data_IF_793707695579
#
_entry.id   IF_793707695579
#
_cell.length_a   1.000
_cell.length_b   1.000
_cell.length_c   1.000
_cell.angle_alpha   90.00
_cell.angle_beta   90.00
_cell.angle_gamma   90.00
#
_symmetry.space_group_name_H-M   'P 1'
#
loop_
_entity.id
_entity.type
_entity.pdbx_description
1 polymer ?
#
# COMPACT_ATOMS: atom_id res chain seq x y z
N UNK A 1 -10.48 0.27 28.10
CA UNK A 1 -9.27 1.20 27.26
C UNK A 1 -9.10 0.22 25.98
N UNK A 2 -8.92 1.18 24.79
CA UNK A 2 -8.76 0.93 23.70
C UNK A 2 -7.70 -0.33 23.11
N UNK A 3 -8.25 -1.27 22.56
CA UNK A 3 -7.45 -2.49 22.05
C UNK A 3 -6.62 -2.18 20.33
N UNK A 4 -5.74 -2.69 20.68
CA UNK A 4 -4.69 -2.48 19.47
C UNK A 4 -4.32 -3.52 19.06
N UNK A 5 -4.28 -3.53 17.92
CA UNK A 5 -3.40 -4.81 16.95
C UNK A 5 -2.11 -4.78 17.41
N UNK A 6 -1.21 -5.32 18.44
CA UNK A 6 0.08 -5.30 19.10
C UNK A 6 0.76 -6.77 18.47
N UNK A 7 0.45 -7.75 17.83
CA UNK A 7 0.82 -8.97 16.99
C UNK A 7 0.95 -9.15 16.33
N UNK A 8 1.03 -9.81 14.41
CA UNK A 8 1.13 -10.53 13.57
C UNK A 8 1.88 -11.68 13.95
N UNK A 9 1.17 -12.67 13.00
CA UNK A 9 1.87 -14.04 12.59
C UNK A 9 0.74 -14.34 11.19
N UNK A 10 1.43 -15.54 10.80
CA UNK A 10 0.87 -16.09 8.96
C UNK A 10 1.04 -17.63 9.67
N UNK A 11 0.25 -18.57 9.47
CA UNK A 11 0.32 -19.66 9.26
C UNK A 11 0.33 -20.25 7.48
N UNK A 12 1.23 -21.77 7.35
CA UNK A 12 1.27 -22.02 6.23
C UNK A 12 0.63 -23.55 6.48
N UNK A 13 -0.04 -24.45 7.33
CA UNK A 13 -0.50 -25.73 7.61
C UNK A 13 -1.40 -25.26 8.69
N UNK A 14 -2.34 -26.49 9.11
CA UNK A 14 -3.24 -26.68 10.47
C UNK A 14 -2.24 -26.41 11.66
N UNK A 15 -0.91 -27.28 11.67
CA UNK A 15 0.21 -27.31 12.93
C UNK A 15 0.17 -25.99 13.32
N UNK A 16 0.74 -25.12 12.79
CA UNK A 16 0.71 -23.70 12.75
C UNK A 16 -0.31 -23.11 13.19
N UNK A 17 -1.49 -23.47 12.61
CA UNK A 17 -2.77 -22.66 13.13
C UNK A 17 -3.16 -23.00 14.61
N UNK A 18 -3.20 -24.48 14.85
CA UNK A 18 -3.36 -24.64 15.80
C UNK A 18 -2.66 -24.40 17.12
N UNK A 19 -1.16 -24.31 16.75
CA UNK A 19 0.08 -23.23 17.47
C UNK A 19 -0.41 -21.96 18.00
N UNK A 20 -1.04 -21.29 17.00
CA UNK A 20 -1.65 -19.75 16.86
C UNK A 20 -2.26 -19.77 18.14
N UNK A 21 -3.61 -20.53 18.11
CA UNK A 21 -4.72 -20.67 18.54
C UNK A 21 -4.50 -21.11 20.29
N UNK A 22 -3.57 -21.64 20.25
CA UNK A 22 -2.97 -22.05 21.58
C UNK A 22 -2.20 -20.61 22.35
N UNK A 23 -1.43 -20.02 21.24
CA UNK A 23 -1.07 -19.25 21.79
C UNK A 23 -1.98 -17.67 22.35
N UNK A 24 -3.15 -17.94 22.18
CA UNK A 24 -4.26 -16.96 21.95
C UNK A 24 -4.45 -15.56 20.52
N UNK A 25 -3.75 -16.08 19.60
CA UNK A 25 -4.13 -15.01 18.01
C UNK A 25 -5.73 -16.12 17.72
N UNK A 26 -5.96 -14.81 17.30
CA UNK A 26 -7.31 -14.24 16.46
C UNK A 26 -7.14 -14.68 14.85
N UNK A 27 -7.58 -15.75 14.22
CA UNK A 27 -7.49 -15.65 12.82
C UNK A 27 -8.20 -14.89 12.24
N UNK A 28 -7.84 -14.75 10.86
CA UNK A 28 -8.62 -13.82 9.94
C UNK A 28 -8.93 -14.84 8.68
N UNK A 29 -10.31 -14.84 9.20
CA UNK A 29 -10.53 -16.69 8.24
C UNK A 29 -10.95 -15.90 6.93
N UNK A 30 -9.80 -15.58 5.92
CA UNK A 30 -9.50 -15.65 4.54
C UNK A 30 -8.70 -16.32 4.12
N UNK A 31 -8.37 -17.06 3.73
CA UNK A 31 -7.08 -18.04 2.39
C UNK A 31 -6.46 -16.68 1.56
N UNK A 32 -5.04 -16.47 2.33
CA UNK A 32 -4.26 -15.62 1.13
C UNK A 32 -3.83 -15.48 0.16
N UNK A 33 -4.04 -17.31 -0.26
CA UNK A 33 -3.27 -17.68 -1.54
C UNK A 33 -4.52 -18.28 -2.54
N UNK A 34 -6.44 -17.37 -2.21
CA UNK A 34 -7.21 -17.96 -2.84
C UNK A 34 -7.48 -17.86 -4.18
N UNK A 35 -7.88 -18.88 -4.44
CA UNK A 35 -7.41 -19.21 -6.26
C UNK A 35 -6.28 -19.14 -6.98
N UNK A 36 -5.44 -19.27 -6.14
CA UNK A 36 -3.81 -19.21 -6.85
C UNK A 36 -3.41 -20.64 -6.53
N UNK A 37 -4.30 -21.57 -5.95
CA UNK A 37 -3.93 -22.75 -5.24
C UNK A 37 -2.39 -22.95 -4.51
N UNK A 38 -1.70 -23.65 -3.88
CA UNK A 38 -0.85 -24.15 -2.87
C UNK A 38 -1.18 -24.00 -1.79
N UNK A 39 -0.60 -23.83 -0.50
CA UNK A 39 -0.69 -23.42 0.64
C UNK A 39 -2.14 -23.16 1.27
N UNK A 40 -2.89 -23.17 2.07
CA UNK A 40 -3.88 -22.38 2.56
C UNK A 40 -2.99 -21.22 3.64
N UNK A 41 -2.90 -20.09 3.63
CA UNK A 41 -2.44 -19.43 4.59
C UNK A 41 -3.30 -18.59 5.26
N UNK A 42 -3.08 -18.30 6.32
CA UNK A 42 -4.19 -16.99 6.89
C UNK A 42 -3.20 -16.06 7.70
N UNK A 43 -3.11 -14.86 7.98
CA UNK A 43 -3.03 -13.69 8.68
C UNK A 43 -3.60 -14.01 10.36
N UNK A 44 -2.69 -13.98 10.91
CA UNK A 44 -3.29 -14.40 12.88
C UNK A 44 -2.78 -12.86 13.57
N UNK A 45 -3.85 -12.29 14.18
CA UNK A 45 -3.13 -11.04 15.23
C UNK A 45 -3.79 -10.84 16.63
N UNK A 46 -2.59 -10.49 17.54
CA UNK A 46 -3.17 -10.18 18.71
C UNK A 46 -3.54 -9.03 19.25
N UNK A 47 -4.34 -8.58 20.37
CA UNK A 47 -5.13 -7.22 20.33
C UNK A 47 -4.48 -7.11 22.37
N UNK A 48 -4.11 -5.99 22.31
CA UNK A 48 -3.14 -5.35 23.53
C UNK A 48 -3.66 -4.26 23.58
N UNK A 49 -3.31 -3.74 25.05
CA UNK A 49 -3.29 -2.06 25.24
C UNK A 49 -2.18 -1.23 25.49
N UNK A 50 -1.14 -1.98 25.02
CA UNK A 50 0.13 -1.51 24.64
C UNK A 50 1.17 -2.26 23.22
N UNK A 51 1.97 -1.60 23.09
CA UNK A 51 3.07 -1.77 22.02
C UNK A 51 2.50 -2.26 20.49
N UNK A 52 1.35 -0.88 20.07
CA UNK A 52 0.61 -1.39 19.02
C UNK A 52 1.38 -0.82 18.38
N UNK A 53 0.99 -1.92 16.69
CA UNK A 53 1.40 -2.18 15.43
C UNK A 53 1.19 -0.89 15.09
N UNK A 54 2.21 -0.22 14.10
CA UNK A 54 1.16 0.80 13.39
C UNK A 54 1.57 1.29 11.82
N UNK A 55 2.55 0.42 11.45
CA UNK A 55 2.91 0.05 10.11
C UNK A 55 2.74 -0.92 9.45
N UNK A 56 2.33 -1.53 8.31
CA UNK A 56 2.84 -2.69 7.42
C UNK A 56 3.17 -2.74 6.29
N UNK A 57 3.89 -3.40 5.83
CA UNK A 57 4.48 -3.57 4.57
C UNK A 57 5.01 -4.80 4.25
N UNK A 58 5.38 -4.99 2.29
CA UNK A 58 5.65 -6.05 2.23
C UNK A 58 6.83 -5.65 1.18
N UNK A 59 7.49 -7.11 0.83
CA UNK A 59 8.57 -7.10 0.46
C UNK A 59 8.66 -8.68 -0.60
N UNK A 60 8.78 -8.33 -2.19
CA UNK A 60 8.83 -9.38 -2.99
C UNK A 60 10.38 -9.28 -3.71
N UNK A 61 11.34 -8.37 -3.38
CA UNK A 61 12.26 -8.17 -3.98
C UNK A 61 13.29 -8.09 -2.50
N UNK A 62 14.86 -8.46 -2.77
CA UNK A 62 16.16 -8.18 -2.20
C UNK A 62 15.93 -6.20 -1.79
N UNK A 63 15.96 -5.76 -2.67
CA UNK A 63 16.00 -4.27 -2.63
C UNK A 63 14.98 -3.83 -1.71
N UNK A 64 13.86 -4.21 -1.43
CA UNK A 64 12.89 -3.55 -0.79
C UNK A 64 12.79 -3.96 0.97
N UNK A 65 13.76 -5.43 0.87
CA UNK A 65 13.78 -5.48 2.33
C UNK A 65 14.98 -4.97 2.94
N UNK A 66 15.74 -4.18 2.53
CA UNK A 66 17.20 -3.51 2.83
C UNK A 66 16.68 -2.33 3.74
N UNK A 67 15.33 -1.43 3.22
CA UNK A 67 15.22 -0.23 4.18
C UNK A 67 14.31 -0.84 5.22
N UNK A 68 13.16 -1.99 4.66
CA UNK A 68 12.68 -2.35 6.01
C UNK A 68 13.70 -2.71 7.58
N UNK A 69 14.72 -3.52 7.30
CA UNK A 69 15.80 -3.93 7.95
C UNK A 69 16.28 -2.95 8.73
N UNK A 70 16.68 -1.79 7.87
CA UNK A 70 17.32 -0.76 8.36
C UNK A 70 16.39 0.04 9.51
N UNK A 71 14.96 0.16 9.30
CA UNK A 71 14.42 0.55 9.85
C UNK A 71 13.80 0.09 11.05
N UNK A 72 14.26 -1.46 11.16
CA UNK A 72 13.45 -1.81 12.20
C UNK A 72 12.13 -2.46 12.26
N UNK A 73 11.49 -3.19 11.17
CA UNK A 73 10.40 -3.79 10.53
C UNK A 73 10.74 -4.74 11.18
N UNK A 74 9.73 -5.46 11.71
CA UNK A 74 10.00 -7.49 12.05
C UNK A 74 9.02 -8.08 10.85
N UNK A 75 9.79 -8.79 10.18
CA UNK A 75 9.39 -9.69 9.38
C UNK A 75 8.71 -10.78 9.97
N UNK A 76 7.78 -11.03 9.38
CA UNK A 76 7.16 -12.49 9.53
C UNK A 76 7.54 -13.32 8.44
N UNK A 77 8.74 -14.22 9.19
CA UNK A 77 9.54 -15.29 7.78
C UNK A 77 8.69 -16.72 7.89
N UNK A 78 7.69 -16.13 6.85
CA UNK A 78 6.69 -17.15 6.26
C UNK A 78 6.31 -16.73 4.56
N UNK A 79 6.14 -16.95 3.81
CA UNK A 79 6.31 -16.98 2.57
C UNK A 79 4.13 -16.84 1.99
N UNK A 80 3.70 -15.49 1.49
CA UNK A 80 2.35 -15.84 1.82
C UNK A 80 2.46 -16.07 0.28
N UNK A 81 2.89 -16.72 -0.51
CA UNK A 81 2.66 -17.46 -1.79
C UNK A 81 3.24 -18.91 -1.80
N UNK A 82 3.31 -19.96 -0.29
CA UNK A 82 3.88 -20.67 -0.62
C UNK A 82 3.16 -21.94 -0.85
N UNK A 83 3.77 -22.12 -2.19
CA UNK A 83 3.14 -23.68 -2.92
C UNK A 83 2.19 -23.21 -4.12
N UNK A 84 2.35 -22.16 -4.22
CA UNK A 84 1.65 -21.19 -5.20
C UNK A 84 2.19 -21.12 -6.75
N UNK A 85 3.36 -20.99 -6.10
CA UNK A 85 4.04 -19.97 -6.79
C UNK A 85 4.32 -18.41 -7.17
N UNK A 86 4.97 -17.94 -7.83
CA UNK A 86 4.72 -16.31 -8.16
C UNK A 86 5.96 -15.70 -7.61
N UNK A 87 5.54 -14.73 -6.75
CA UNK A 87 7.16 -14.00 -5.98
C UNK A 87 7.00 -14.19 -4.56
N UNK A 88 8.10 -14.59 -4.04
CA UNK A 88 7.43 -14.74 -2.20
C UNK A 88 7.74 -13.51 -1.60
N UNK A 89 6.23 -13.50 -1.66
CA UNK A 89 5.44 -11.93 -0.23
C UNK A 89 5.90 -12.27 0.99
N UNK A 90 6.27 -11.54 1.51
CA UNK A 90 6.97 -11.05 3.01
C UNK A 90 6.09 -10.35 3.59
N UNK A 91 5.65 -10.41 4.87
CA UNK A 91 4.71 -9.33 5.63
C UNK A 91 5.96 -8.72 6.85
N UNK A 92 6.35 -7.38 6.73
CA UNK A 92 6.61 -7.00 7.91
C UNK A 92 5.89 -5.71 8.70
N UNK A 93 5.76 -5.37 9.97
CA UNK A 93 5.49 -4.47 10.66
C UNK A 93 6.76 -3.69 11.28
N UNK A 94 5.89 -2.93 12.13
CA UNK A 94 6.52 -1.95 12.66
C UNK A 94 6.04 -1.06 13.94
N UNK A 95 6.21 -0.98 14.82
CA UNK A 95 5.58 -0.19 15.76
C UNK A 95 6.46 0.89 16.65
N UNK A 96 6.26 2.17 15.04
CA UNK A 96 6.46 3.37 15.42
C UNK A 96 5.65 4.29 16.63
N UNK A 97 6.20 5.49 16.28
CA UNK A 97 5.78 6.97 17.72
C UNK A 97 5.32 7.92 17.23
N UNK A 98 5.74 8.43 15.76
CA UNK A 98 5.85 9.45 15.18
C UNK A 98 4.13 10.12 14.79
N UNK A 99 4.13 11.26 14.52
CA UNK A 99 2.61 11.49 14.42
C UNK A 99 2.21 11.06 13.10
N UNK A 100 2.96 10.51 12.18
CA UNK A 100 2.46 9.43 11.40
C UNK A 100 1.79 8.11 11.47
N UNK A 101 2.02 7.79 12.86
CA UNK A 101 2.33 6.42 13.79
C UNK A 101 0.89 6.16 14.21
N UNK A 102 -0.57 5.98 13.45
CA UNK A 102 -1.50 5.91 14.58
C UNK A 102 -1.96 4.42 14.46
N UNK A 103 -2.43 3.89 15.58
CA UNK A 103 -2.22 2.83 15.63
C UNK A 103 -3.28 1.91 14.83
N UNK A 104 -3.03 0.76 14.39
CA UNK A 104 -3.85 0.12 14.19
C UNK A 104 -4.74 -0.74 14.80
N UNK A 105 -6.29 -1.03 15.22
CA UNK A 105 -7.35 -0.32 16.31
C UNK A 105 -8.01 -2.50 15.32
N UNK A 106 -8.03 -2.58 14.10
CA UNK A 106 -8.56 -3.41 13.49
C UNK A 106 -8.01 -4.32 11.96
N UNK A 107 -7.81 -5.34 11.52
CA UNK A 107 -7.91 -6.09 10.11
C UNK A 107 -8.92 -6.16 10.02
N UNK A 108 -8.98 -6.39 8.12
CA UNK A 108 -9.56 -6.97 7.33
C UNK A 108 -9.29 -7.04 5.96
N UNK A 109 -9.87 -8.24 5.24
CA UNK A 109 -8.92 -8.65 3.79
C UNK A 109 -9.93 -8.66 2.66
N UNK A 110 -9.87 -8.36 1.94
CA UNK A 110 -10.37 -8.26 0.49
C UNK A 110 -9.53 -8.94 -0.50
N UNK A 111 -11.26 -9.91 -1.03
CA UNK A 111 -10.76 -10.90 -2.03
C UNK A 111 -11.14 -10.71 -3.62
N UNK A 112 -11.57 -9.41 -4.36
CA UNK A 112 -12.27 -9.05 -5.14
C UNK A 112 -12.35 -7.91 -5.30
N UNK A 113 -12.60 -7.20 -6.30
CA UNK A 113 -12.56 -5.14 -6.86
C UNK A 113 -13.85 -5.13 -5.77
N UNK A 114 -14.83 -5.59 -6.06
CA UNK A 114 -16.43 -5.14 -5.39
C UNK A 114 -16.05 -4.92 -3.87
N UNK A 115 -15.33 -6.12 -3.23
CA UNK A 115 -15.44 -6.44 -1.78
C UNK A 115 -13.94 -5.32 -1.33
N UNK A 116 -12.85 -4.66 -1.96
CA UNK A 116 -11.88 -3.67 -1.84
C UNK A 116 -12.53 -2.57 -1.96
N UNK A 117 -13.57 -1.97 -3.24
CA UNK A 117 -14.32 -0.67 -2.98
C UNK A 117 -15.09 -0.38 -2.21
N UNK A 118 -16.10 -1.43 -1.52
CA UNK A 118 -16.62 -1.42 -0.53
C UNK A 118 -16.19 -1.09 0.88
N UNK A 119 -14.42 -1.61 1.05
CA UNK A 119 -13.61 -1.03 2.45
C UNK A 119 -13.07 0.24 2.30
N UNK A 120 -13.47 0.81 1.37
CA UNK A 120 -12.72 2.26 1.31
C UNK A 120 -13.42 3.01 2.17
N UNK A 121 -14.03 3.15 3.33
CA UNK A 121 -14.43 3.48 4.59
C UNK A 121 -13.68 4.85 5.27
N UNK A 122 -14.31 5.65 5.94
CA UNK A 122 -13.39 6.33 6.88
C UNK A 122 -12.51 5.50 8.24
N UNK A 123 -11.63 5.95 8.20
CA UNK A 123 -9.98 5.12 9.00
C UNK A 123 -10.00 4.20 8.89
N UNK A 124 -10.09 3.19 7.48
CA UNK A 124 -9.52 2.25 6.59
C UNK A 124 -8.77 2.72 5.84
N UNK A 125 -7.98 1.97 5.50
CA UNK A 125 -6.38 2.22 4.99
C UNK A 125 -6.01 1.08 4.40
N UNK A 126 -5.57 0.66 2.94
CA UNK A 126 -4.91 -0.07 2.44
C UNK A 126 -3.89 -0.49 2.12
N UNK A 127 -3.38 -1.68 2.33
CA UNK A 127 -1.76 -2.38 1.48
C UNK A 127 -1.81 -1.95 0.37
N UNK A 128 -0.71 -1.80 -0.31
CA UNK A 128 -0.85 -1.68 -1.56
C UNK A 128 -0.18 -2.94 -2.72
N UNK A 129 0.26 -3.58 -1.93
CA UNK A 129 0.56 -5.24 -2.88
C UNK A 129 -0.77 -6.06 -2.49
N UNK A 130 -0.53 -6.60 -3.76
CA UNK A 130 -1.29 -7.68 -3.84
C UNK A 130 -0.92 -9.20 -3.06
N UNK A 131 -1.66 -9.89 -2.60
CA UNK A 131 -0.69 -11.14 -1.88
C UNK A 131 -0.37 -11.81 -2.80
N UNK A 132 -1.07 -11.92 -3.41
CA UNK A 132 -1.35 -13.13 -4.56
C UNK A 132 -0.30 -12.86 -5.36
N UNK A 133 0.80 -12.12 -5.47
CA UNK A 133 1.91 -10.93 -6.49
C UNK A 133 2.19 -12.35 -7.35
N UNK A 134 1.80 -12.21 -8.63
CA UNK A 134 2.08 -13.11 -9.47
C UNK A 134 2.10 -14.87 -9.57
N UNK A 135 1.30 -14.58 -8.69
CA UNK A 135 0.79 -16.42 -8.37
C UNK A 135 -0.41 -16.86 -9.05
N UNK A 136 -1.23 -15.72 -9.05
CA UNK A 136 -2.48 -15.41 -10.20
C UNK A 136 -3.64 -15.77 -8.80
N UNK A 137 -5.03 -15.95 -9.16
CA UNK A 137 -5.82 -16.14 -8.78
C UNK A 137 -6.75 -15.05 -7.98
N UNK A 138 -7.25 -14.78 -6.98
CA UNK A 138 -7.83 -13.47 -6.25
C UNK A 138 -6.51 -12.45 -6.09
N UNK A 139 -7.31 -10.87 -6.37
CA UNK A 139 -6.46 -9.89 -6.00
C UNK A 139 -6.72 -9.72 -4.55
N UNK A 140 -6.11 -9.76 -3.65
CA UNK A 140 -5.59 -10.05 -1.95
C UNK A 140 -5.47 -8.80 -1.89
N UNK A 141 -6.07 -7.98 -0.30
CA UNK A 141 -5.52 -6.71 -0.02
C UNK A 141 -5.52 -6.81 1.46
N UNK A 142 -4.49 -6.46 1.99
CA UNK A 142 -5.04 -6.21 3.40
C UNK A 142 -5.28 -4.86 3.65
N UNK A 143 -6.56 -4.87 4.72
CA UNK A 143 -6.64 -3.57 5.22
C UNK A 143 -7.29 -3.43 6.63
N UNK A 144 -6.36 -2.24 7.13
CA UNK A 144 -6.29 -1.66 8.51
C UNK A 144 -6.63 -0.42 8.87
N UNK A 145 -8.37 -0.81 10.16
CA UNK A 145 -8.61 0.52 10.39
C UNK A 145 -7.63 0.88 11.25
N UNK A 146 -7.88 2.72 11.22
CA UNK A 146 -6.78 3.30 12.24
C UNK A 146 -7.32 4.01 13.62
N UNK A 147 -6.94 3.92 14.44
CA UNK A 147 -7.70 4.36 15.59
C UNK A 147 -7.99 5.85 15.61
N UNK A 148 -7.88 6.97 14.60
CA UNK A 148 -8.11 8.00 14.39
C UNK A 148 -8.19 7.82 12.68
N UNK A 149 -8.92 8.92 11.78
CA UNK A 149 -8.83 9.54 11.03
C UNK A 149 -7.23 9.68 10.06
N UNK A 150 -7.11 8.93 9.59
CA UNK A 150 -5.50 10.03 8.54
C UNK A 150 -6.23 10.29 7.39
N UNK A 151 -5.12 11.17 6.66
CA UNK A 151 -5.58 11.78 5.60
C UNK A 151 -4.24 11.92 5.17
N UNK A 152 -3.27 11.61 3.42
CA UNK A 152 -2.29 12.12 2.82
C UNK A 152 -2.00 13.22 3.14
N UNK A 153 -1.04 13.41 3.83
CA UNK A 153 -0.03 14.80 4.09
C UNK A 153 1.10 15.15 2.95
N UNK A 154 1.40 13.93 2.57
CA UNK A 154 2.90 14.40 1.86
C UNK A 154 2.67 12.86 0.56
N UNK A 155 3.26 13.53 -0.30
CA UNK A 155 3.50 12.70 -1.38
C UNK A 155 5.35 12.82 -2.40
N UNK A 156 5.85 11.80 -2.28
CA UNK A 156 6.94 11.82 -3.17
C UNK A 156 7.43 10.57 -4.04
N UNK A 157 8.14 10.54 -4.80
CA UNK A 157 8.63 9.07 -5.67
C UNK A 157 10.21 9.11 -5.59
N UNK A 158 10.40 7.96 -5.54
CA UNK A 158 11.89 7.37 -5.56
C UNK A 158 12.33 5.89 -6.67
N UNK A 159 13.31 6.58 -7.24
CA UNK A 159 14.22 5.38 -8.09
C UNK A 159 15.28 4.51 -7.81
N UNK A 160 15.28 4.99 -6.11
CA UNK A 160 16.59 4.46 -5.72
C UNK A 160 16.37 4.02 -4.02
N UNK A 161 16.70 2.95 -4.18
CA UNK A 161 16.34 2.03 -2.78
C UNK A 161 17.15 1.95 -1.33
N UNK A 162 18.29 2.83 -2.13
CA UNK A 162 19.02 3.37 -0.68
C UNK A 162 18.37 4.71 -0.17
N UNK A 163 17.24 5.16 -0.64
CA UNK A 163 16.64 6.07 0.26
C UNK A 163 15.28 5.62 0.88
N UNK A 164 15.13 4.33 0.98
CA UNK A 164 13.63 3.90 1.77
C UNK A 164 14.53 4.01 2.95
N UNK A 165 15.21 3.37 3.80
CA UNK A 165 15.23 3.77 5.49
C UNK A 165 15.02 4.96 5.59
N UNK A 166 15.83 6.04 4.86
CA UNK A 166 15.20 7.36 5.51
C UNK A 166 13.81 8.03 5.59
N UNK A 167 13.32 7.37 4.28
CA UNK A 167 11.46 7.69 3.94
C UNK A 167 11.13 7.02 4.91
N UNK A 168 11.00 5.32 5.38
CA UNK A 168 10.59 4.70 6.29
C UNK A 168 10.41 5.57 8.05
N UNK A 169 12.01 6.11 8.03
CA UNK A 169 12.06 6.93 9.48
C UNK A 169 11.43 7.70 9.58
N UNK A 170 11.00 8.82 8.67
CA UNK A 170 10.17 10.09 8.33
C UNK A 170 8.34 9.65 8.16
N UNK A 171 8.35 8.67 8.46
CA UNK A 171 6.50 8.26 8.38
C UNK A 171 6.27 7.75 6.83
N UNK A 172 7.14 7.82 6.57
CA UNK A 172 6.50 7.27 4.91
C UNK A 172 6.28 5.99 4.86
N UNK A 173 5.03 5.71 3.88
CA UNK A 173 4.40 4.35 3.47
C UNK A 173 4.81 4.44 2.32
N UNK A 174 5.50 3.07 1.90
CA UNK A 174 5.48 2.72 -0.07
C UNK A 174 4.44 2.48 -0.31
N UNK A 175 4.03 2.59 -1.72
CA UNK A 175 2.92 1.88 -2.59
C UNK A 175 4.05 0.65 -3.37
N UNK A 176 4.15 -0.55 -2.64
CA UNK A 176 4.58 -1.39 -3.17
C UNK A 176 5.07 -1.60 -4.50
N UNK A 177 3.77 -1.26 -5.27
CA UNK A 177 3.76 -1.18 -6.82
C UNK A 177 4.76 -0.22 -7.34
N UNK A 178 6.04 -1.05 -7.98
CA UNK A 178 6.58 0.12 -9.40
C UNK A 178 5.57 0.39 -10.36
N UNK A 179 5.90 1.59 -10.82
CA UNK A 179 5.43 2.19 -11.97
C UNK A 179 6.15 2.01 -13.27
N UNK A 180 6.68 1.08 -12.82
CA UNK A 180 7.33 0.78 -13.89
C UNK A 180 7.21 -0.83 -13.96
N UNK A 181 6.59 -1.28 -13.59
CA UNK A 181 6.53 -2.72 -13.65
C UNK A 181 6.12 -3.43 -15.11
N UNK A 182 7.25 -4.43 -15.88
CA UNK A 182 7.13 -5.07 -17.25
C UNK A 182 7.38 -3.93 -17.84
N UNK A 183 7.52 -2.72 -18.03
CA UNK A 183 8.01 -1.39 -18.97
C UNK A 183 9.68 -1.59 -19.20
N UNK A 184 10.33 -2.37 -18.31
CA UNK A 184 11.69 -2.00 -18.28
C UNK A 184 12.37 -0.63 -17.42
N UNK A 185 13.38 -0.63 -17.77
CA UNK A 185 14.13 1.12 -16.95
C UNK A 185 14.22 0.77 -15.08
N UNK A 186 13.72 2.15 -14.34
CA UNK A 186 14.48 1.88 -13.14
C UNK A 186 12.61 1.34 -12.31
N UNK A 187 12.98 1.11 -10.87
CA UNK A 187 12.37 0.43 -10.47
C UNK A 187 11.42 1.90 -9.94
N UNK A 188 10.55 1.90 -9.75
CA UNK A 188 10.05 3.33 -9.31
C UNK A 188 9.14 3.65 -8.68
N UNK A 189 8.71 4.11 -7.04
CA UNK A 189 8.10 3.67 -6.07
C UNK A 189 7.61 4.92 -5.63
N UNK A 190 6.15 5.01 -5.69
CA UNK A 190 5.63 5.99 -4.58
C UNK A 190 5.54 5.93 -3.37
N UNK A 191 5.64 6.83 -2.58
CA UNK A 191 5.40 7.07 -1.38
C UNK A 191 4.61 7.82 -0.99
N UNK A 192 4.13 8.17 0.37
CA UNK A 192 2.87 8.82 0.91
C UNK A 192 3.48 8.78 2.86
N UNK A 193 2.99 9.81 2.57
CA UNK A 193 2.67 9.92 4.35
C UNK A 193 1.28 10.30 5.23
N UNK A 194 0.58 9.94 6.26
CA UNK A 194 -0.89 10.45 6.59
C UNK A 194 -0.18 10.97 7.80
N UNK A 195 -1.21 11.47 8.06
CA UNK A 195 -1.27 12.45 9.59
C UNK A 195 -2.70 12.60 9.80
N UNK A 196 -3.20 12.87 11.09
CA UNK A 196 -4.49 13.42 11.80
C UNK A 196 -4.99 14.70 11.34
N UNK A 197 -3.96 15.62 11.31
CA UNK A 197 -4.34 16.89 10.98
C UNK A 197 -4.83 17.32 9.45
N UNK A 198 -5.89 17.49 9.11
CA UNK A 198 -6.49 17.79 7.91
C UNK A 198 -6.24 18.87 7.32
N UNK A 199 -5.93 19.71 8.14
CA UNK A 199 -5.70 21.26 7.75
C UNK A 199 -4.41 20.49 6.53
N UNK A 200 -3.39 19.69 6.88
CA UNK A 200 -1.87 19.18 6.14
C UNK A 200 -2.53 18.47 5.07
N UNK A 201 -3.39 18.08 4.72
CA UNK A 201 -4.12 16.87 3.24
C UNK A 201 -3.34 17.63 2.04
N UNK A 202 -3.25 16.46 1.60
CA UNK A 202 -3.14 16.62 0.09
C UNK A 202 -5.10 16.50 -0.50
N UNK A 203 -5.43 17.41 -1.62
CA UNK A 203 -6.97 17.72 -1.58
C UNK A 203 -7.04 17.35 -3.23
N UNK A 204 -5.69 17.71 -3.90
CA UNK A 204 -6.62 16.97 -5.31
C UNK A 204 -5.11 15.85 -5.88
N UNK A 205 -4.93 15.49 -6.74
CA UNK A 205 -3.80 14.53 -7.67
C UNK A 205 -4.16 14.60 -9.24
N UNK A 206 -3.28 14.43 -9.98
CA UNK A 206 -3.02 14.48 -11.44
C UNK A 206 -2.12 13.80 -11.80
N UNK A 207 -2.32 13.47 -12.94
CA UNK A 207 -1.73 12.96 -13.61
C UNK A 207 -1.21 13.04 -14.99
N UNK A 208 0.10 13.97 -15.42
CA UNK A 208 0.72 14.37 -16.59
C UNK A 208 1.27 13.11 -17.83
N UNK A 209 1.02 13.22 -18.40
CA UNK A 209 1.27 12.04 -19.93
C UNK A 209 2.19 12.44 -20.95
N UNK A 210 1.87 14.24 -21.15
CA UNK A 210 2.57 14.94 -21.94
C UNK A 210 2.57 16.46 -21.69
N UNK A 211 3.26 17.29 -22.43
CA UNK A 211 3.79 18.90 -21.64
C UNK A 211 2.36 19.72 -21.87
N UNK A 212 1.15 19.38 -22.50
CA UNK A 212 0.42 20.52 -21.95
C UNK A 212 -0.52 20.03 -21.01
N UNK A 213 -0.70 18.59 -20.42
CA UNK A 213 -0.74 18.84 -18.87
C UNK A 213 0.06 19.04 -18.49
N UNK A 214 1.16 19.20 -18.51
CA UNK A 214 2.10 19.11 -17.26
C UNK A 214 2.02 20.95 -16.70
N UNK A 215 2.03 21.89 -18.13
CA UNK A 215 2.13 23.17 -18.72
C UNK A 215 1.17 23.55 -17.51
N UNK A 216 -0.50 22.88 -18.25
CA UNK A 216 -1.88 23.19 -17.08
C UNK A 216 -1.70 22.88 -15.75
N UNK A 217 -1.32 21.91 -15.21
CA UNK A 217 -1.20 21.99 -13.92
C UNK A 217 -0.03 22.83 -13.31
N UNK A 218 0.81 23.62 -13.57
CA UNK A 218 1.64 24.30 -13.39
C UNK A 218 1.02 25.78 -13.68
N UNK A 219 0.58 25.52 -14.17
CA UNK A 219 -0.40 27.33 -14.27
C UNK A 219 -1.56 27.32 -12.99
N UNK A 220 -2.05 26.28 -12.71
CA UNK A 220 -2.94 25.87 -11.42
C UNK A 220 -2.47 25.72 -10.15
N UNK A 221 -1.29 25.53 -9.86
CA UNK A 221 -0.59 25.71 -8.90
C UNK A 221 -0.30 24.43 -8.12
N UNK A 222 -0.38 23.42 -9.01
CA UNK A 222 -0.17 22.23 -8.35
C UNK A 222 1.40 21.75 -8.36
N UNK A 223 1.82 20.92 -7.54
CA UNK A 223 3.01 20.97 -6.93
C UNK A 223 3.63 19.49 -7.76
N UNK A 224 4.44 19.44 -8.93
CA UNK A 224 5.06 18.32 -9.38
C UNK A 224 5.91 16.99 -8.28
N UNK A 225 5.68 16.03 -8.35
CA UNK A 225 6.19 14.76 -7.75
C UNK A 225 7.65 14.89 -8.43
N UNK A 226 9.02 15.34 -8.09
CA UNK A 226 10.43 15.41 -8.53
C UNK A 226 10.20 14.60 -9.26
N UNK A 227 10.53 12.72 -9.20
CA UNK A 227 10.86 11.83 -10.19
C UNK A 227 9.67 11.41 -11.09
N UNK A 228 10.08 11.21 -12.66
CA UNK A 228 9.42 11.01 -13.70
C UNK A 228 9.25 9.33 -13.34
N UNK A 229 7.41 8.89 -13.12
CA UNK A 229 7.21 7.84 -12.90
C UNK A 229 7.45 6.25 -13.84
N UNK A 230 7.98 7.23 -15.07
CA UNK A 230 8.18 5.65 -16.01
C UNK A 230 9.62 6.25 -16.32
N UNK A 231 10.44 6.59 -15.16
CA UNK A 231 12.23 6.57 -15.80
C UNK A 231 13.00 5.59 -16.23
N UNK A 232 13.80 5.60 -17.23
CA UNK A 232 14.61 4.56 -17.72
C UNK A 232 13.80 3.76 -18.81
N UNK A 233 12.31 4.09 -18.88
CA UNK A 233 11.25 3.50 -20.41
C UNK A 233 11.59 4.49 -21.70
N UNK A 234 10.90 4.61 -22.34
CA UNK A 234 10.79 5.05 -24.09
C UNK A 234 9.96 5.84 -24.23
N UNK A 235 9.33 5.78 -22.93
CA UNK A 235 7.99 6.50 -22.99
C UNK A 235 8.08 7.96 -22.70
N UNK A 236 6.71 8.57 -22.92
CA UNK A 236 6.73 9.74 -22.35
C UNK A 236 7.04 10.37 -20.71
N UNK A 237 7.67 11.13 -20.67
CA UNK A 237 7.52 11.67 -18.95
C UNK A 237 6.25 11.39 -18.42
N UNK A 238 6.01 10.71 -17.36
CA UNK A 238 5.07 10.81 -16.62
C UNK A 238 4.97 11.57 -15.19
N UNK A 239 4.47 12.25 -14.48
CA UNK A 239 4.95 12.26 -13.72
C UNK A 239 3.14 12.87 -12.54
N UNK A 240 3.40 13.20 -11.49
CA UNK A 240 2.58 13.31 -10.48
C UNK A 240 2.55 14.38 -9.95
N UNK A 241 0.77 15.05 -9.90
CA UNK A 241 1.06 15.98 -9.23
C UNK A 241 0.17 16.36 -8.31
N UNK A 242 0.10 17.02 -7.16
CA UNK A 242 -0.69 16.88 -5.47
C UNK A 242 -1.06 18.83 -5.57
N UNK A 243 -2.21 18.81 -4.93
CA UNK A 243 -2.64 20.33 -4.55
C UNK A 243 -3.32 19.87 -3.04
N UNK A 244 -3.18 20.81 -2.15
CA UNK A 244 -3.02 20.83 -0.82
C UNK A 244 -4.21 21.91 -0.54
N UNK A 245 -4.34 23.35 -1.27
CA UNK A 245 -5.19 24.26 -1.41
C UNK A 245 -6.24 24.28 -1.63
N UNK A 246 -7.15 23.48 -2.55
CA UNK A 246 -8.12 23.08 -2.85
C UNK A 246 -9.10 22.73 -2.17
N UNK A 247 -9.53 23.74 -1.46
CA UNK A 247 -10.98 23.62 -0.09
C UNK A 247 -11.88 22.90 -1.23
N UNK A 248 -12.11 23.62 -1.86
CA UNK A 248 -13.26 22.80 -2.38
C UNK A 248 -13.20 21.05 -2.90
N UNK A 249 -12.34 21.01 -2.27
CA UNK A 249 -12.13 19.17 -2.71
C UNK A 249 -11.87 18.73 -1.06
N UNK A 250 -12.78 17.72 -0.81
CA UNK A 250 -12.24 16.45 0.11
C UNK A 250 -11.04 15.70 0.67
N UNK A 251 -10.55 15.92 1.42
CA UNK A 251 -8.93 15.19 1.61
C UNK A 251 -8.99 14.49 1.34
N UNK A 252 -7.71 13.78 0.72
CA UNK A 252 -7.42 12.30 0.32
C UNK A 252 -7.23 11.64 1.11
N UNK A 253 -7.78 10.66 1.81
CA UNK A 253 -7.77 9.24 2.60
C UNK A 253 -6.81 7.89 2.25
N UNK A 254 -7.18 7.69 0.88
CA UNK A 254 -6.64 6.25 0.41
C UNK A 254 -5.85 6.54 -1.11
N UNK A 255 -4.51 6.51 -1.55
CA UNK A 255 -3.96 6.67 -2.34
C UNK A 255 -3.70 4.94 -2.84
N UNK A 256 -3.60 4.48 -3.95
CA UNK A 256 -2.85 3.22 -4.41
C UNK A 256 -2.97 3.30 -5.80
N UNK A 257 -1.95 2.93 -6.84
CA UNK A 257 -2.09 2.35 -8.18
C UNK A 257 -2.84 1.28 -8.37
N UNK A 258 -3.56 1.12 -9.34
CA UNK A 258 -4.33 0.15 -10.22
C UNK A 258 -4.01 -0.70 -10.94
N UNK A 259 -3.70 -2.07 -10.29
CA UNK A 259 -3.45 -2.97 -11.75
C UNK A 259 -4.49 -3.52 -12.24
N UNK A 260 -5.24 -3.88 -11.55
CA UNK A 260 -6.31 -4.76 -11.88
C UNK A 260 -7.78 -3.61 -12.39
N UNK A 261 -7.53 -3.62 -13.60
CA UNK A 261 -8.33 -2.68 -14.49
C UNK A 261 -9.96 -3.04 -14.26
N UNK A 262 -10.18 -4.08 -13.67
CA UNK A 262 -11.52 -4.71 -13.46
C UNK A 262 -11.96 -4.14 -11.81
N UNK A 263 -11.06 -3.87 -11.54
CA UNK A 263 -11.40 -2.74 -10.07
C UNK A 263 -12.00 -1.37 -10.39
N UNK A 264 -11.88 -0.72 -11.64
CA UNK A 264 -11.92 1.01 -11.90
C UNK A 264 -13.68 0.93 -11.87
N UNK A 265 -14.49 0.52 -12.09
CA UNK A 265 -15.52 -0.02 -12.08
C UNK A 265 -16.60 -0.03 -11.00
N UNK A 266 -15.97 -0.64 -9.85
CA UNK A 266 -16.29 -1.37 -8.51
C UNK A 266 -15.91 -0.34 -7.97
N UNK A 267 -14.48 0.65 -8.13
CA UNK A 267 -14.22 1.86 -7.10
C UNK A 267 -14.99 3.30 -7.58
N UNK A 268 -15.28 3.40 -9.04
CA UNK A 268 -16.41 4.14 -9.43
C UNK A 268 -17.84 4.04 -9.12
N UNK A 269 -18.24 2.90 -8.71
CA UNK A 269 -19.48 2.72 -8.18
C UNK A 269 -19.73 2.89 -6.29
N UNK A 270 -18.36 2.63 -6.17
CA UNK A 270 -18.30 3.11 -4.36
C UNK A 270 -17.52 4.48 -4.89
N UNK A 271 -17.56 5.71 -5.55
CA UNK A 271 -17.64 7.24 -5.88
C UNK A 271 -15.70 7.05 -4.85
N UNK A 272 -15.50 6.32 -5.30
CA UNK A 272 -13.82 5.97 -5.10
C UNK A 272 -13.18 7.01 -6.45
N UNK A 273 -12.67 8.33 -6.83
CA UNK A 273 -11.67 9.06 -7.34
C UNK A 273 -10.76 8.54 -7.82
N UNK A 274 -10.74 8.11 -9.85
CA UNK A 274 -9.72 7.20 -10.85
C UNK A 274 -9.17 7.80 -11.10
N UNK A 275 -7.95 8.46 -11.18
CA UNK A 275 -7.40 9.03 -12.20
C UNK A 275 -6.60 8.43 -13.32
N UNK A 276 -7.92 8.74 -14.94
CA UNK A 276 -7.70 7.49 -16.12
C UNK A 276 -6.37 8.06 -17.19
N UNK A 277 -4.96 7.81 -16.17
CA UNK A 277 -4.19 7.70 -16.78
C UNK A 277 -3.16 6.52 -16.64
N UNK A 278 -3.31 5.93 -17.76
CA UNK A 278 -2.19 4.97 -17.79
C UNK A 278 -0.26 5.28 -17.61
N UNK A 279 0.09 5.41 -16.23
CA UNK A 279 1.52 5.40 -15.89
C UNK A 279 3.07 5.11 -17.20
N UNK A 280 2.36 3.42 -18.03
CA UNK A 280 2.55 3.17 -19.10
C UNK A 280 2.42 3.46 -20.07
N UNK A 281 2.17 4.76 -20.21
CA UNK A 281 1.40 5.51 -21.65
C UNK A 281 3.09 5.28 -22.69
N UNK A 282 3.13 4.80 -24.03
CA UNK A 282 3.87 4.67 -24.69
C UNK A 282 5.33 3.82 -24.49
N UNK A 283 5.12 3.11 -23.48
CA UNK A 283 5.98 1.87 -23.47
C UNK A 283 5.56 0.68 -23.25
N UNK A 284 5.98 -0.16 -22.36
CA UNK A 284 5.50 -2.06 -22.88
C UNK A 284 5.44 -2.58 -21.05
N UNK A 285 4.90 -1.44 -20.35
CA UNK A 285 4.40 -2.08 -18.76
C UNK A 285 3.08 -2.34 -18.66
#
# INVERSE_FOLDING_TARGET
MTQYITDLDVSLNEDEERHLIHQGYTKIPVDLNKGAGGNDIFLWYRTGTCGAITRIQFSFTDGMKQGLISEGYHKIDKDLNKGAGGSDVFLWFFKGSTESDVPIVQLAVSINAEEDANMAQPQWERTTCDLNRTAGGAWIYLWMKREHQTYICDIQATNNPSSDAGLFRQGYIRIDEDTNRGAGGSDVFIWYRQSTAENKAIRDLKVSTDQASERSYENQQYNQVRINLNEGTKGTPVYLWYKKTDCSKDPIKLLTVILNMEAVSAYRRAGINVIEKDLNTNNKG
#
